data_IF_485301601691
#
_entry.id   IF_485301601691
#
_cell.length_a   1.000
_cell.length_b   1.000
_cell.length_c   1.000
_cell.angle_alpha   90.00
_cell.angle_beta   90.00
_cell.angle_gamma   90.00
#
_symmetry.space_group_name_H-M   'P 1'
#
loop_
_entity.id
_entity.type
_entity.pdbx_description
1 polymer ?
#
# COMPACT_ATOMS: atom_id res chain seq x y z
N UNK A 1 31.51 4.53 6.17
CA UNK A 1 29.99 5.64 5.38
C UNK A 1 28.75 4.95 6.11
N UNK A 2 28.22 5.00 7.02
CA UNK A 2 27.41 4.51 6.74
C UNK A 2 25.72 4.44 6.26
N UNK A 3 25.66 3.61 5.27
CA UNK A 3 24.79 4.26 4.41
C UNK A 3 23.34 4.00 4.98
N UNK A 4 22.54 5.12 5.42
CA UNK A 4 20.94 4.66 5.55
C UNK A 4 20.28 3.84 4.73
N UNK A 5 19.57 3.04 6.00
CA UNK A 5 19.01 1.67 6.14
C UNK A 5 17.83 1.79 5.06
N UNK A 6 17.72 2.94 4.51
CA UNK A 6 15.97 2.75 3.87
C UNK A 6 15.53 2.11 2.86
N UNK A 7 14.83 1.20 2.93
CA UNK A 7 14.41 0.06 2.44
C UNK A 7 12.79 0.35 2.19
N UNK A 8 12.34 1.58 2.31
CA UNK A 8 10.79 1.59 1.73
C UNK A 8 10.77 3.06 1.08
N UNK A 9 9.90 2.92 -0.55
CA UNK A 9 9.30 3.82 -0.98
C UNK A 9 8.43 4.40 -1.10
N UNK A 10 7.98 5.39 -0.56
CA UNK A 10 6.17 6.04 -0.84
C UNK A 10 6.08 6.74 -1.97
N UNK A 11 5.31 6.85 -3.12
CA UNK A 11 5.55 7.79 -4.49
C UNK A 11 3.85 7.71 -4.89
N UNK A 12 3.47 8.70 -5.47
CA UNK A 12 1.58 8.35 -6.03
C UNK A 12 2.23 8.98 -7.54
N UNK A 13 1.18 8.07 -7.98
CA UNK A 13 1.04 8.94 -9.91
C UNK A 13 0.93 10.16 -10.06
N UNK A 14 0.14 10.98 -9.17
CA UNK A 14 0.12 12.55 -8.80
C UNK A 14 1.52 13.08 -9.30
N UNK A 15 2.43 12.83 -8.37
CA UNK A 15 3.59 13.04 -8.47
C UNK A 15 4.74 12.97 -9.84
N UNK A 16 4.25 12.25 -10.51
CA UNK A 16 4.92 12.44 -11.78
C UNK A 16 6.58 12.23 -11.85
N UNK A 17 6.81 11.19 -10.59
CA UNK A 17 8.19 10.78 -10.72
C UNK A 17 8.30 9.61 -10.24
N UNK A 18 7.21 8.24 -10.58
CA UNK A 18 7.52 6.74 -10.72
C UNK A 18 8.56 6.69 -11.23
N UNK A 19 9.07 6.87 -12.20
CA UNK A 19 10.44 6.51 -13.40
C UNK A 19 11.35 6.88 -12.35
N UNK A 20 11.72 8.63 -11.43
CA UNK A 20 12.80 8.15 -10.98
C UNK A 20 13.11 7.46 -10.08
N UNK A 21 11.61 7.21 -9.19
CA UNK A 21 11.81 6.24 -7.78
C UNK A 21 12.13 4.93 -8.78
N UNK A 22 11.96 4.73 -10.22
CA UNK A 22 12.60 3.26 -10.84
C UNK A 22 13.86 2.88 -11.23
N UNK A 23 14.11 4.41 -10.88
CA UNK A 23 16.14 3.87 -11.60
C UNK A 23 16.70 4.23 -9.70
N UNK A 24 16.04 4.71 -8.57
CA UNK A 24 16.73 4.61 -7.63
C UNK A 24 16.63 2.99 -7.26
N UNK A 25 15.19 2.44 -7.31
CA UNK A 25 14.95 0.95 -7.01
C UNK A 25 16.31 -0.19 -7.66
N UNK A 26 16.48 0.35 -8.99
CA UNK A 26 17.55 -0.77 -9.90
C UNK A 26 19.03 -0.24 -9.46
N UNK A 27 19.42 1.44 -9.57
CA UNK A 27 20.83 1.72 -8.73
C UNK A 27 21.05 0.75 -7.22
N UNK A 28 19.76 0.74 -6.15
CA UNK A 28 19.76 0.39 -5.02
C UNK A 28 20.47 -1.18 -4.61
N UNK A 29 20.88 -2.06 -6.22
CA UNK A 29 21.18 -3.03 -5.75
C UNK A 29 20.62 -4.18 -4.77
N UNK A 30 19.54 -3.69 -4.40
CA UNK A 30 18.44 -4.64 -3.00
C UNK A 30 18.00 -5.71 -4.17
N UNK A 31 17.58 -6.48 -3.61
CA UNK A 31 16.17 -7.83 -4.38
C UNK A 31 15.03 -6.99 -4.09
N UNK A 32 14.04 -7.35 -5.02
CA UNK A 32 12.78 -6.55 -4.98
C UNK A 32 11.85 -7.02 -3.77
N UNK A 33 12.26 -8.01 -2.94
CA UNK A 33 11.38 -8.33 -1.95
C UNK A 33 12.18 -7.72 -0.50
N UNK A 34 13.25 -7.36 -0.93
CA UNK A 34 14.01 -6.41 -0.19
C UNK A 34 13.55 -4.87 0.53
N UNK A 35 12.47 -4.47 -0.79
CA UNK A 35 12.07 -3.01 -0.76
C UNK A 35 10.47 -3.23 -0.72
N UNK A 36 10.40 -1.93 0.59
CA UNK A 36 8.71 -1.75 0.52
C UNK A 36 8.16 -0.96 -0.21
N UNK A 37 7.32 -0.82 -1.66
CA UNK A 37 6.87 0.20 -2.23
C UNK A 37 5.40 0.24 -2.52
N UNK A 38 4.82 1.37 -1.60
CA UNK A 38 3.87 2.54 -1.88
C UNK A 38 3.76 3.35 -3.05
N UNK A 39 2.76 2.94 -3.30
CA UNK A 39 1.98 4.14 -4.87
C UNK A 39 0.46 3.99 -4.47
N UNK A 40 0.16 5.37 -5.34
CA UNK A 40 -1.40 5.74 -4.98
C UNK A 40 -1.88 5.73 -5.86
N UNK A 41 -3.04 5.43 -5.93
CA UNK A 41 -4.58 5.70 -7.29
C UNK A 41 -4.67 7.17 -7.24
N UNK A 42 -4.37 8.30 -8.36
CA UNK A 42 -4.97 9.55 -8.22
C UNK A 42 -5.97 9.74 -9.24
N UNK A 43 -6.36 8.89 -9.75
CA UNK A 43 -7.32 9.22 -10.93
C UNK A 43 -6.75 9.86 -12.28
N UNK A 44 -5.12 10.18 -12.19
CA UNK A 44 -4.66 10.82 -12.88
C UNK A 44 -5.27 10.71 -14.78
N UNK A 45 -5.11 11.59 -15.12
CA UNK A 45 -5.76 11.31 -16.49
C UNK A 45 -7.43 10.97 -16.51
N UNK A 46 -7.60 10.82 -16.25
CA UNK A 46 -9.13 10.15 -15.92
C UNK A 46 -9.10 9.20 -15.73
N UNK A 47 -7.90 7.94 -15.55
CA UNK A 47 -7.69 6.82 -15.54
C UNK A 47 -8.72 6.07 -14.32
N UNK A 48 -8.96 4.75 -14.97
CA UNK A 48 -9.85 3.75 -13.99
C UNK A 48 -8.65 3.08 -13.26
N UNK A 49 -9.01 2.72 -11.61
CA UNK A 49 -8.14 1.70 -10.90
C UNK A 49 -6.85 1.02 -11.81
N UNK A 50 -8.15 -0.30 -12.76
CA UNK A 50 -6.79 -1.29 -12.89
C UNK A 50 -5.93 -0.38 -13.99
N UNK A 51 -6.72 0.06 -15.12
CA UNK A 51 -5.40 1.49 -15.71
C UNK A 51 -4.42 1.60 -15.19
N UNK A 52 -4.55 2.68 -14.18
CA UNK A 52 -4.10 3.51 -13.47
C UNK A 52 -2.70 2.33 -12.79
N UNK A 53 -3.16 1.44 -12.07
CA UNK A 53 -1.98 0.22 -11.15
C UNK A 53 -1.20 0.41 -12.35
N UNK A 54 -1.48 -0.98 -13.56
CA UNK A 54 -0.37 -1.07 -14.41
C UNK A 54 0.43 -0.25 -15.30
N UNK A 55 -0.20 1.11 -14.43
CA UNK A 55 0.74 2.15 -15.54
C UNK A 55 1.71 2.24 -14.19
N UNK A 56 1.55 2.29 -12.99
CA UNK A 56 2.75 2.43 -12.05
C UNK A 56 3.41 1.13 -12.12
N UNK A 57 2.66 0.26 -12.24
CA UNK A 57 3.93 -1.12 -12.14
C UNK A 57 5.04 -0.54 -13.55
N UNK A 58 4.61 -0.39 -14.36
CA UNK A 58 5.22 -0.09 -15.63
C UNK A 58 6.02 0.79 -15.10
N UNK A 59 6.13 1.92 -14.67
CA UNK A 59 7.04 3.38 -14.68
C UNK A 59 7.85 3.15 -13.07
N UNK A 60 7.23 2.21 -12.37
CA UNK A 60 8.16 1.72 -11.56
C UNK A 60 8.90 0.95 -11.71
N UNK A 61 8.68 -0.21 -12.98
CA UNK A 61 9.56 -1.16 -13.26
C UNK A 61 9.47 -2.65 -12.61
N UNK A 62 8.35 -2.78 -11.98
CA UNK A 62 8.19 -3.52 -11.34
C UNK A 62 7.11 -4.52 -11.31
N UNK A 63 7.16 -5.85 -10.90
CA UNK A 63 5.64 -6.66 -11.01
C UNK A 63 4.73 -6.73 -10.07
N UNK A 64 4.70 -6.23 -8.89
CA UNK A 64 3.67 -5.84 -7.57
C UNK A 64 4.35 -3.95 -6.97
N UNK A 65 3.77 -3.76 -5.91
CA UNK A 65 3.90 -3.12 -4.97
C UNK A 65 3.18 -3.73 -3.62
N UNK A 66 4.24 -2.96 -2.41
CA UNK A 66 3.96 -3.57 -1.32
C UNK A 66 2.32 -3.43 -0.54
N UNK A 67 1.85 -1.52 -1.11
CA UNK A 67 0.90 -0.90 -0.88
C UNK A 67 0.15 -0.08 -1.68
N UNK A 68 -0.95 -0.15 -1.99
CA UNK A 68 -1.44 0.56 -3.12
C UNK A 68 -2.86 1.17 -2.35
N UNK A 69 -2.53 2.67 -2.43
CA UNK A 69 -3.91 3.35 -1.91
C UNK A 69 -4.38 4.27 -2.69
N UNK A 70 -5.36 4.50 -2.40
CA UNK A 70 -6.87 5.51 -2.82
C UNK A 70 -6.09 6.58 -2.25
N UNK A 71 -5.26 7.80 -3.15
CA UNK A 71 -4.62 8.82 -2.61
C UNK A 71 -5.95 10.05 -1.96
N UNK A 72 -7.06 10.29 -2.21
CA UNK A 72 -8.20 10.90 -2.05
C UNK A 72 -9.33 10.78 -1.44
N UNK A 73 -10.00 10.17 -0.79
CA UNK A 73 -11.33 9.73 -1.17
C UNK A 73 -12.64 9.94 -2.07
N UNK A 74 -12.54 11.47 -2.20
CA UNK A 74 -13.20 12.03 -3.64
C UNK A 74 -12.72 11.04 -5.08
N UNK A 75 -11.44 10.20 -5.41
CA UNK A 75 -11.35 9.57 -6.37
C UNK A 75 -12.05 8.22 -6.39
N UNK A 76 -12.65 7.77 -5.29
CA UNK A 76 -13.78 6.78 -5.17
C UNK A 76 -15.06 7.15 -5.90
N UNK A 77 -15.20 6.40 -7.27
CA UNK A 77 -16.31 7.07 -7.48
C UNK A 77 -16.34 5.64 -8.28
N UNK A 78 -17.94 5.16 -8.46
CA UNK A 78 -19.53 5.81 -7.87
C UNK A 78 -18.96 6.37 -6.15
N UNK A 79 -18.27 4.93 -5.45
CA UNK A 79 -18.02 5.14 -4.09
C UNK A 79 -17.24 4.67 -3.35
N UNK A 80 -17.01 4.45 -1.93
CA UNK A 80 -15.82 3.57 -1.12
C UNK A 80 -15.67 2.26 -1.25
N UNK A 81 -16.87 1.44 -1.30
CA UNK A 81 -17.20 0.26 -1.21
C UNK A 81 -16.78 -0.01 -2.45
N UNK A 82 -17.32 0.47 -3.60
CA UNK A 82 -17.18 0.00 -4.95
C UNK A 82 -15.56 0.07 -5.55
N UNK A 83 -14.77 1.14 -5.03
CA UNK A 83 -13.60 1.55 -5.38
C UNK A 83 -13.18 0.61 -4.29
N UNK A 84 -13.06 0.23 -3.27
CA UNK A 84 -12.58 -0.84 -2.51
C UNK A 84 -12.52 -2.12 -2.99
N UNK A 85 -13.10 -2.73 -3.68
CA UNK A 85 -13.94 -3.88 -4.24
C UNK A 85 -13.15 -3.88 -5.34
N UNK A 86 -12.92 -3.29 -5.99
CA UNK A 86 -11.65 -2.92 -7.41
C UNK A 86 -10.55 -3.19 -6.80
N UNK A 87 -9.95 -2.65 -5.92
CA UNK A 87 -8.70 -3.07 -5.12
C UNK A 87 -8.15 -4.08 -4.11
N UNK A 88 -9.06 -4.95 -4.30
CA UNK A 88 -9.41 -6.19 -3.78
C UNK A 88 -9.25 -7.34 -5.20
N UNK A 89 -9.74 -6.77 -5.84
CA UNK A 89 -9.70 -7.90 -6.87
C UNK A 89 -8.08 -7.68 -7.29
N UNK A 90 -7.11 -6.09 -7.11
CA UNK A 90 -6.09 -6.13 -7.87
C UNK A 90 -5.21 -6.58 -6.62
N UNK A 91 -5.42 -7.14 -5.38
CA UNK A 91 -4.80 -7.64 -4.63
C UNK A 91 -4.76 -8.93 -4.75
N UNK A 92 -6.18 -9.81 -4.82
CA UNK A 92 -6.11 -11.19 -5.31
C UNK A 92 -5.54 -11.68 -6.54
N UNK A 93 -4.87 -10.22 -7.93
CA UNK A 93 -4.34 -10.81 -8.78
C UNK A 93 -3.01 -10.68 -8.44
N UNK A 94 -2.39 -10.10 -7.45
CA UNK A 94 -1.29 -10.08 -6.74
C UNK A 94 -0.30 -9.39 -7.31
N UNK A 95 -1.39 -7.75 -7.37
CA UNK A 95 -0.46 -6.60 -8.02
C UNK A 95 0.25 -5.26 -6.88
N UNK A 96 -1.21 -6.20 -5.62
CA UNK A 96 -0.54 -5.11 -4.52
C UNK A 96 -0.37 -6.48 -3.27
N UNK A 97 -0.01 -6.19 -2.41
CA UNK A 97 -0.02 -7.07 -1.03
C UNK A 97 -0.86 -5.91 0.26
N UNK A 98 -1.76 -6.78 0.92
CA UNK A 98 -2.21 -6.04 1.90
C UNK A 98 -1.17 -6.49 3.20
N UNK A 99 -0.78 -5.00 4.04
CA UNK A 99 -0.08 -4.16 5.07
C UNK A 99 -0.10 -5.24 5.87
N UNK A 100 -1.42 -6.03 6.40
CA UNK A 100 -1.12 -7.27 7.59
C UNK A 100 -0.25 -8.52 6.91
N UNK A 101 0.49 -8.38 6.10
CA UNK A 101 1.20 -9.37 5.37
C UNK A 101 2.56 -9.15 5.78
N UNK A 102 2.88 -7.95 6.32
CA UNK A 102 4.56 -7.76 6.56
C UNK A 102 4.62 -8.21 8.26
N UNK A 103 5.47 -9.16 7.79
CA UNK A 103 6.13 -9.94 9.22
C UNK A 103 7.36 -8.82 10.04
N UNK A 104 6.55 -9.12 11.59
CA UNK A 104 7.96 -8.62 12.41
C UNK A 104 7.24 -6.67 12.45
N UNK A 105 7.11 -6.67 13.96
CA UNK A 105 6.70 -4.99 14.07
C UNK A 105 6.52 -4.94 15.44
N UNK A 106 6.85 -4.07 16.42
CA UNK A 106 6.70 -3.23 17.59
C UNK A 106 5.23 -3.71 18.09
N UNK A 107 4.04 -4.13 17.48
CA UNK A 107 2.65 -4.58 17.53
C UNK A 107 2.52 -5.58 17.31
N UNK A 108 2.91 -6.29 17.23
CA UNK A 108 3.19 -8.29 16.64
C UNK A 108 2.79 -8.56 17.95
N UNK A 109 3.27 -8.49 19.75
CA UNK A 109 3.11 -8.53 20.52
C UNK A 109 1.88 -8.52 21.07
N UNK A 110 1.38 -7.00 21.02
CA UNK A 110 0.29 -6.35 21.73
C UNK A 110 -0.96 -6.95 21.19
N UNK A 111 -0.86 -6.90 19.71
CA UNK A 111 -2.09 -7.36 19.00
C UNK A 111 -2.46 -9.06 18.97
N UNK A 112 -1.40 -9.55 18.72
CA UNK A 112 -1.28 -11.07 19.36
C UNK A 112 -1.92 -11.25 20.32
N UNK A 113 -1.89 -10.65 21.40
CA UNK A 113 -2.20 -10.70 22.92
C UNK A 113 -3.76 -10.48 22.98
N UNK A 114 -4.02 -9.20 21.94
CA UNK A 114 -5.39 -8.70 22.29
C UNK A 114 -6.08 -9.59 21.26
N UNK A 115 -5.87 -9.99 20.52
CA UNK A 115 -6.62 -10.94 19.47
C UNK A 115 -6.48 -12.33 20.20
N UNK A 116 -5.76 -12.58 20.65
CA UNK A 116 -6.10 -14.04 22.02
C UNK A 116 -7.03 -13.93 22.55
N UNK A 117 -6.91 -12.81 23.49
CA UNK A 117 -8.03 -12.18 24.12
C UNK A 117 -9.44 -11.75 23.98
N UNK A 118 -9.64 -11.52 22.76
CA UNK A 118 -11.30 -10.80 22.05
C UNK A 118 -11.75 -11.86 21.15
N UNK A 119 -10.88 -12.78 20.91
CA UNK A 119 -11.22 -14.31 19.72
C UNK A 119 -11.74 -13.10 18.34
N UNK A 120 -10.41 -12.13 18.00
CA UNK A 120 -10.51 -11.25 16.88
C UNK A 120 -9.16 -11.10 16.03
N UNK A 121 -8.99 -11.02 14.86
CA UNK A 121 -8.11 -10.57 14.29
C UNK A 121 -7.45 -9.57 14.48
N UNK A 122 -5.62 -9.25 14.01
CA UNK A 122 -5.36 -8.33 14.01
C UNK A 122 -5.50 -7.13 13.42
N UNK A 123 -6.00 -7.44 12.40
CA UNK A 123 -6.78 -5.86 11.10
C UNK A 123 -7.97 -5.49 11.92
N UNK A 124 -8.87 -6.47 12.76
CA UNK A 124 -10.17 -5.84 13.21
C UNK A 124 -9.53 -5.03 14.76
N UNK A 125 -8.42 -5.14 15.36
CA UNK A 125 -8.34 -4.72 16.10
C UNK A 125 -7.52 -3.21 15.87
N UNK A 126 -6.80 -3.51 14.64
CA UNK A 126 -6.40 -1.92 14.34
C UNK A 126 -7.35 -1.01 13.56
N UNK A 127 -8.20 -1.98 13.19
CA UNK A 127 -9.57 -0.93 12.29
C UNK A 127 -10.45 -0.39 13.68
N UNK A 128 -10.23 -1.34 14.83
CA UNK A 128 -10.67 -0.75 15.71
C UNK A 128 -10.38 0.43 16.84
N UNK A 129 -8.98 0.21 16.77
CA UNK A 129 -8.06 1.42 17.36
C UNK A 129 -8.12 2.66 16.79
N UNK A 130 -8.12 2.50 15.25
CA UNK A 130 -7.91 3.59 14.33
C UNK A 130 -9.72 4.25 14.72
N UNK A 131 -10.60 3.27 14.41
CA UNK A 131 -12.11 3.75 14.59
C UNK A 131 -12.05 4.86 16.08
N UNK A 132 -11.37 4.68 17.41
CA UNK A 132 -11.17 5.16 18.48
C UNK A 132 -10.45 6.00 19.21
N UNK A 133 -9.54 6.48 17.78
CA UNK A 133 -9.10 7.65 17.67
C UNK A 133 -9.44 8.61 17.11
N UNK A 134 -10.92 8.63 16.65
CA UNK A 134 -11.71 9.17 15.59
C UNK A 134 -11.32 9.54 14.40
N UNK A 135 -10.30 8.64 14.08
CA UNK A 135 -9.13 8.53 12.62
C UNK A 135 -10.77 7.93 11.78
N UNK A 136 -10.43 8.19 10.40
CA UNK A 136 -10.40 7.47 9.12
C UNK A 136 -9.38 6.76 9.03
N UNK A 137 -9.39 5.40 8.89
CA UNK A 137 -8.62 4.75 8.06
C UNK A 137 -9.29 4.75 6.51
N UNK A 138 -8.84 5.83 5.70
CA UNK A 138 -8.99 5.79 4.58
C UNK A 138 -7.78 5.58 4.07
N UNK A 139 -7.65 3.68 3.46
CA UNK A 139 -6.67 2.97 2.67
C UNK A 139 -7.07 4.22 1.00
#
# INVERSE_FOLDING_TARGET
MSSLSVRAIDTAQLYRNEFEASVAIRESGLAREDIFITTKYSGLDGLDIATSINNSLKNLGVAYVDLYLIHHPRLAVPDIPTAWKQMELLKEQGLAKPITTLPGGPLDVPLGAISKRLGVTNDQILLAWVKSKGAIAVT
#
